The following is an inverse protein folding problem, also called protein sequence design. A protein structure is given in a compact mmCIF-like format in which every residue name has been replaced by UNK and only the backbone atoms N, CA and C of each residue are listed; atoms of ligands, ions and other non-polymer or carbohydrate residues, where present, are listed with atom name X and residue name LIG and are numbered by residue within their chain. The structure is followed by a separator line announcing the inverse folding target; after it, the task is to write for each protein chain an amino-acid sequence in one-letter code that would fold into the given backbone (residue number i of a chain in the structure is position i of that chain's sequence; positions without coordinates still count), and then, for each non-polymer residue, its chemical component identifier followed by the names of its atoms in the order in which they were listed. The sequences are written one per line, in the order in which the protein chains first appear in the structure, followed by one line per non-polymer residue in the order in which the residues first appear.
data_IF_274635883398
#
_entry.id   IF_274635883398
#
_cell.length_a   1.000
_cell.length_b   1.000
_cell.length_c   1.000
_cell.angle_alpha   90.00
_cell.angle_beta   90.00
_cell.angle_gamma   90.00
#
_symmetry.space_group_name_H-M   'P 1'
#
loop_
_entity.id
_entity.type
_entity.pdbx_description
1 polymer ?
#
# COMPACT_ATOMS: atom_id res chain seq x y z
N UNK A 1 -7.70 19.85 -6.65
CA UNK A 1 -7.06 18.33 -6.63
C UNK A 1 -5.83 19.18 -6.25
N UNK A 2 -4.83 19.14 -5.45
CA UNK A 2 -3.69 19.89 -5.43
C UNK A 2 -2.46 18.95 -5.47
N UNK A 3 -1.89 19.20 -6.89
CA UNK A 3 -1.04 18.02 -6.88
C UNK A 3 0.54 18.74 -6.02
N UNK A 4 0.70 18.30 -4.60
CA UNK A 4 1.22 18.87 -3.69
C UNK A 4 2.70 18.98 -3.93
N UNK A 5 3.35 20.00 -3.28
CA UNK A 5 4.77 19.96 -3.15
C UNK A 5 6.18 18.84 -2.99
N UNK A 6 5.15 17.38 -2.81
CA UNK A 6 5.98 16.19 -1.98
C UNK A 6 5.66 15.39 -3.24
N UNK A 7 5.15 15.11 -4.28
CA UNK A 7 4.85 14.00 -4.90
C UNK A 7 6.00 12.98 -5.13
N UNK A 8 7.62 13.18 -5.45
CA UNK A 8 8.54 12.86 -5.75
C UNK A 8 8.71 11.76 -4.28
N UNK A 9 8.27 12.44 -3.25
CA UNK A 9 8.32 11.48 -1.78
C UNK A 9 7.09 10.86 -1.88
N UNK A 10 5.71 10.77 -2.41
CA UNK A 10 4.63 9.97 -2.17
C UNK A 10 4.78 8.58 -2.83
N UNK A 11 5.85 8.73 -3.96
CA UNK A 11 6.19 7.05 -4.63
C UNK A 11 7.23 6.69 -3.41
N UNK A 12 8.42 7.77 -2.86
CA UNK A 12 9.12 6.89 -1.91
C UNK A 12 8.80 6.24 -0.30
N UNK A 13 7.46 6.84 -0.10
CA UNK A 13 6.71 6.92 0.99
C UNK A 13 5.89 5.36 0.54
N UNK A 14 5.70 5.37 -0.94
CA UNK A 14 4.75 4.14 -1.34
C UNK A 14 5.84 2.75 -1.54
N UNK A 15 6.81 2.87 -1.94
CA UNK A 15 8.01 2.04 -2.30
C UNK A 15 8.33 1.54 -0.98
N UNK A 16 8.66 2.35 0.26
CA UNK A 16 8.96 2.01 1.61
C UNK A 16 7.90 1.11 2.18
N UNK A 17 6.48 1.20 1.90
CA UNK A 17 5.79 0.26 2.63
C UNK A 17 5.31 -0.98 1.94
N UNK A 18 5.78 -1.28 0.25
CA UNK A 18 5.85 -2.39 -0.68
C UNK A 18 7.57 -3.22 -0.31
N UNK A 19 8.12 -2.75 0.49
CA UNK A 19 9.71 -3.18 0.60
C UNK A 19 10.37 -3.10 -0.86
N UNK A 20 10.07 -2.30 -1.25
CA UNK A 20 10.92 -2.01 -2.54
C UNK A 20 11.64 -0.77 -2.72
N UNK A 21 12.50 -0.35 -1.72
CA UNK A 21 13.37 0.44 -1.63
C UNK A 21 14.78 0.11 -1.78
N UNK A 22 15.55 0.87 -2.39
CA UNK A 22 17.13 0.81 -2.91
C UNK A 22 17.49 1.51 -1.07
N UNK A 23 18.76 1.24 -0.65
CA UNK A 23 19.35 1.53 0.57
C UNK A 23 19.74 3.06 0.21
N UNK A 24 20.00 3.32 -0.90
CA UNK A 24 19.90 5.03 -1.80
C UNK A 24 19.01 5.96 -1.46
N UNK A 25 17.65 5.58 -2.39
CA UNK A 25 16.23 5.62 -1.87
C UNK A 25 15.32 6.05 -0.24
N UNK A 26 15.75 4.98 0.35
CA UNK A 26 15.84 4.87 1.66
C UNK A 26 16.57 5.54 2.60
N UNK A 27 17.86 5.97 2.36
CA UNK A 27 18.48 7.67 3.22
C UNK A 27 18.26 8.46 2.42
N UNK A 28 17.61 8.82 1.32
CA UNK A 28 16.83 9.92 0.87
C UNK A 28 15.41 10.16 1.22
N UNK A 29 14.29 9.30 1.54
CA UNK A 29 13.47 9.26 2.92
C UNK A 29 13.65 9.23 3.77
N UNK A 30 14.42 9.16 4.87
CA UNK A 30 14.77 9.25 5.78
C UNK A 30 15.09 10.28 6.11
N UNK A 31 15.68 10.73 5.47
CA UNK A 31 16.41 12.68 5.55
C UNK A 31 15.45 13.50 4.96
N UNK A 32 14.39 13.30 4.00
CA UNK A 32 13.30 13.90 3.92
C UNK A 32 12.21 13.90 5.08
N UNK A 33 12.10 12.88 5.62
CA UNK A 33 11.00 12.17 7.06
C UNK A 33 11.52 13.26 8.34
N UNK A 34 13.05 13.50 8.06
CA UNK A 34 13.44 14.24 9.30
C UNK A 34 12.76 15.88 9.68
N UNK A 35 13.28 16.45 8.19
CA UNK A 35 12.43 17.61 8.01
C UNK A 35 10.88 18.07 8.00
N UNK A 36 10.35 16.85 7.58
CA UNK A 36 8.55 16.84 6.82
C UNK A 36 7.66 16.51 7.90
N UNK A 37 7.23 17.09 8.24
CA UNK A 37 6.12 16.40 9.62
C UNK A 37 4.47 15.69 8.41
N UNK A 38 4.49 16.17 7.25
CA UNK A 38 3.17 15.80 6.04
C UNK A 38 3.56 14.71 5.84
N UNK A 39 4.98 14.25 5.40
CA UNK A 39 5.21 13.17 4.43
C UNK A 39 5.23 12.07 6.51
N UNK A 40 5.99 12.51 7.08
CA UNK A 40 5.82 11.40 8.27
C UNK A 40 4.39 11.44 8.82
N UNK A 41 3.07 11.76 8.44
CA UNK A 41 2.04 12.02 8.99
C UNK A 41 1.17 10.87 7.93
N UNK A 42 1.97 11.18 6.80
CA UNK A 42 1.45 9.83 5.84
C UNK A 42 1.76 8.79 5.70
N UNK A 43 2.96 8.77 5.75
CA UNK A 43 3.53 6.99 6.48
C UNK A 43 3.09 6.42 7.21
N UNK A 44 2.63 7.43 8.57
CA UNK A 44 2.42 6.59 9.86
C UNK A 44 0.65 6.22 9.21
N UNK A 45 -0.46 6.88 8.86
CA UNK A 45 -1.00 6.51 8.04
C UNK A 45 -1.27 5.29 7.45
N UNK A 46 -0.35 4.99 6.50
CA UNK A 46 -0.42 3.85 5.84
C UNK A 46 0.29 2.75 6.13
N UNK A 47 1.29 2.66 6.88
CA UNK A 47 1.48 1.93 7.83
C UNK A 47 0.62 1.41 8.70
N UNK A 48 -0.19 2.23 9.81
CA UNK A 48 -1.37 1.75 10.14
C UNK A 48 -2.40 0.99 9.09
N UNK A 49 -2.86 1.27 8.20
CA UNK A 49 -3.55 1.03 6.94
C UNK A 49 -3.29 -0.22 6.94
N UNK A 50 -1.99 -0.62 6.66
CA UNK A 50 -1.42 -1.77 6.22
C UNK A 50 -1.53 -2.85 7.10
N UNK A 51 -1.24 -2.39 8.51
CA UNK A 51 -1.20 -3.68 9.80
C UNK A 51 -2.61 -3.71 10.06
N UNK A 52 -3.70 -3.13 9.79
CA UNK A 52 -5.03 -3.20 9.59
C UNK A 52 -5.60 -4.48 8.76
N UNK A 53 -4.73 -4.38 7.76
CA UNK A 53 -5.26 -5.10 6.43
C UNK A 53 -4.55 -6.40 6.66
N UNK A 54 -3.24 -6.42 7.00
CA UNK A 54 -1.93 -7.38 7.42
C UNK A 54 -3.07 -8.54 8.51
N UNK A 55 -3.72 -7.98 9.19
CA UNK A 55 -4.62 -8.43 10.49
C UNK A 55 -5.89 -9.38 10.01
N UNK A 56 -6.29 -9.48 8.46
CA UNK A 56 -7.42 -9.56 8.30
C UNK A 56 -7.33 -11.12 8.13
N UNK A 57 -8.40 -11.74 8.60
CA UNK A 57 -8.52 -13.46 8.30
C UNK A 57 -8.55 -13.73 6.91
N UNK A 58 -7.48 -14.62 6.76
CA UNK A 58 -7.62 -15.26 5.35
C UNK A 58 -8.51 -16.74 5.73
N UNK A 59 -9.65 -16.35 4.64
CA UNK A 59 -10.68 -17.07 4.76
C UNK A 59 -10.40 -17.75 3.51
N UNK A 60 -10.36 -19.47 3.48
CA UNK A 60 -10.07 -20.29 2.60
C UNK A 60 -11.32 -19.92 1.34
N UNK A 61 -10.96 -20.53 0.18
CA UNK A 61 -11.73 -20.35 -1.46
C UNK A 61 -12.58 -21.58 -0.64
N UNK A 62 -13.60 -21.10 -1.15
CA UNK A 62 -14.97 -22.25 -1.11
C UNK A 62 -14.46 -23.02 -2.83
N UNK A 63 -14.73 -24.51 -2.47
CA UNK A 63 -14.72 -25.40 -3.04
C UNK A 63 -15.01 -25.50 -4.67
N UNK A 64 -16.47 -24.77 -4.74
CA UNK A 64 -17.41 -24.75 -5.48
C UNK A 64 -17.24 -23.37 -6.36
N UNK A 65 -16.76 -22.35 -5.89
CA UNK A 65 -16.09 -21.19 -6.21
C UNK A 65 -16.07 -21.47 -7.84
N UNK A 66 -15.29 -22.08 -8.39
CA UNK A 66 -15.12 -22.15 -9.97
C UNK A 66 -16.32 -22.01 -10.69
N UNK A 67 -17.17 -23.17 -9.93
CA UNK A 67 -18.15 -23.98 -10.60
C UNK A 67 -18.77 -22.69 -10.74
N UNK A 68 -19.42 -21.89 -9.93
CA UNK A 68 -20.21 -21.04 -9.39
C UNK A 68 -19.96 -20.00 -10.56
N UNK A 69 -18.64 -19.61 -10.96
CA UNK A 69 -18.20 -18.32 -11.51
C UNK A 69 -18.64 -18.81 -13.01
N UNK A 70 -17.99 -19.89 -13.48
CA UNK A 70 -18.41 -20.44 -15.25
C UNK A 70 -20.09 -20.55 -14.82
N UNK A 71 -20.86 -21.16 -14.48
CA UNK A 71 -22.42 -21.21 -14.41
C UNK A 71 -22.84 -19.16 -14.57
N UNK A 72 -22.06 -18.57 -13.47
CA UNK A 72 -22.67 -17.18 -14.33
C UNK A 72 -21.92 -16.66 -15.42
N UNK A 73 -21.42 -16.65 -15.52
CA UNK A 73 -20.40 -16.68 -16.94
C UNK A 73 -20.99 -16.69 -18.49
N UNK A 74 -21.48 -18.07 -18.38
CA UNK A 74 -22.34 -18.84 -19.41
C UNK A 74 -23.70 -18.68 -19.40
N UNK A 75 -24.46 -18.27 -18.65
CA UNK A 75 -25.80 -18.24 -18.35
C UNK A 75 -26.43 -16.74 -18.91
N UNK A 76 -25.68 -15.46 -18.57
CA UNK A 76 -25.85 -14.40 -19.08
C UNK A 76 -25.53 -14.24 -20.66
#
# INVERSE_FOLDING_TARGET
MNISRHEPWDELVSASLTGDLSADERRRLDAHLDACAECRSTLAAFSDQRRIVAGLRHVPIPRDLGARVRTGIEGG
#
